data_IF_872040220957
#
_entry.id   IF_872040220957
#
_cell.length_a   1.000
_cell.length_b   1.000
_cell.length_c   1.000
_cell.angle_alpha   90.00
_cell.angle_beta   90.00
_cell.angle_gamma   90.00
#
_symmetry.space_group_name_H-M   'P 1'
#
loop_
_entity.id
_entity.type
_entity.pdbx_description
1 polymer ?
#
# COMPACT_ATOMS: atom_id res chain seq x y z
N UNK A 1 9.65 -20.01 5.76
CA UNK A 1 8.30 -20.26 6.05
C UNK A 1 7.54 -21.36 6.66
N UNK A 2 7.99 -22.69 5.76
CA UNK A 2 7.47 -23.91 6.07
C UNK A 2 6.91 -24.64 7.40
N UNK A 3 8.15 -24.47 8.56
CA UNK A 3 8.28 -25.23 9.78
C UNK A 3 8.14 -24.06 11.09
N UNK A 4 8.65 -22.81 11.13
CA UNK A 4 8.65 -21.73 12.19
C UNK A 4 6.87 -22.06 12.04
N UNK A 5 6.73 -21.72 13.61
CA UNK A 5 5.50 -21.94 14.79
C UNK A 5 4.98 -20.47 13.49
N UNK A 6 3.72 -20.49 13.08
CA UNK A 6 2.78 -19.35 12.69
C UNK A 6 2.55 -17.96 13.24
N UNK A 7 2.08 -18.09 15.02
CA UNK A 7 2.49 -16.80 15.91
C UNK A 7 4.09 -16.37 15.51
N UNK A 8 5.03 -16.75 15.64
CA UNK A 8 6.38 -16.39 15.31
C UNK A 8 6.62 -15.70 14.12
N UNK A 9 6.13 -16.49 13.37
CA UNK A 9 6.75 -16.34 11.86
C UNK A 9 5.65 -15.00 11.47
N UNK A 10 3.84 -15.03 11.61
CA UNK A 10 3.63 -13.27 11.46
C UNK A 10 4.65 -12.57 12.06
N UNK A 11 4.39 -12.32 13.34
CA UNK A 11 5.43 -11.68 13.85
C UNK A 11 6.45 -11.08 13.19
N UNK A 12 7.46 -12.04 13.22
CA UNK A 12 8.41 -11.78 12.64
C UNK A 12 9.06 -11.41 10.96
N UNK A 13 7.66 -11.52 10.15
CA UNK A 13 7.75 -10.89 8.61
C UNK A 13 6.85 -9.58 8.88
N UNK A 14 5.89 -9.41 9.76
CA UNK A 14 4.87 -8.42 9.38
C UNK A 14 5.32 -6.94 10.47
N UNK A 15 6.35 -7.44 11.46
CA UNK A 15 6.71 -6.39 12.72
C UNK A 15 7.73 -5.25 11.69
N UNK A 16 8.47 -5.76 10.75
CA UNK A 16 9.51 -5.25 10.56
C UNK A 16 8.89 -4.02 8.76
N UNK A 17 7.95 -4.92 8.11
CA UNK A 17 7.17 -4.10 7.88
C UNK A 17 6.20 -2.38 7.72
N UNK A 18 5.59 -3.33 9.28
CA UNK A 18 4.86 -2.25 9.81
C UNK A 18 5.69 -1.04 10.33
N UNK A 19 6.90 -1.50 10.45
CA UNK A 19 8.01 -0.14 11.49
C UNK A 19 8.31 0.67 10.18
N UNK A 20 8.29 -0.37 8.58
CA UNK A 20 8.98 0.90 8.00
C UNK A 20 7.96 1.28 7.17
N UNK A 21 6.71 1.11 7.35
CA UNK A 21 5.99 1.57 6.91
C UNK A 21 5.23 3.00 7.56
N UNK A 22 5.32 2.78 8.81
CA UNK A 22 5.65 4.02 9.88
C UNK A 22 6.90 5.03 10.08
N UNK A 23 7.99 4.51 9.57
CA UNK A 23 9.46 5.31 9.09
C UNK A 23 8.93 5.94 7.88
N UNK A 24 8.45 5.36 6.86
CA UNK A 24 7.66 6.27 5.13
C UNK A 24 6.81 6.98 5.84
N UNK A 25 6.02 6.95 6.38
CA UNK A 25 4.91 8.03 6.85
C UNK A 25 5.65 9.64 7.79
N UNK A 26 6.14 8.85 8.47
CA UNK A 26 7.48 10.26 9.13
C UNK A 26 8.02 10.56 8.34
N UNK A 27 9.09 10.26 7.47
CA UNK A 27 9.30 10.52 6.41
C UNK A 27 8.77 11.83 5.46
N UNK A 28 7.67 11.08 4.84
CA UNK A 28 6.67 12.09 4.08
C UNK A 28 6.25 13.36 5.07
N UNK A 29 6.08 13.18 6.04
CA UNK A 29 5.76 14.36 7.10
C UNK A 29 6.74 15.23 7.41
N UNK A 30 8.19 14.76 7.24
CA UNK A 30 9.46 15.69 7.49
C UNK A 30 9.31 16.37 6.19
N UNK A 31 9.79 15.76 5.19
CA UNK A 31 10.03 16.06 3.31
C UNK A 31 8.97 17.78 3.41
N UNK A 32 7.54 17.28 3.50
CA UNK A 32 6.43 18.28 3.75
C UNK A 32 6.67 19.69 4.70
N UNK A 33 7.58 19.55 5.84
CA UNK A 33 7.58 20.67 7.01
C UNK A 33 8.90 21.27 5.91
N UNK A 34 10.26 20.65 5.70
CA UNK A 34 10.99 21.14 4.70
C UNK A 34 10.05 22.08 3.93
N UNK A 35 9.60 21.20 2.87
CA UNK A 35 9.24 22.30 1.85
C UNK A 35 7.77 23.36 2.29
N UNK A 36 7.79 23.28 3.01
CA UNK A 36 6.65 24.32 3.43
C UNK A 36 7.54 25.71 4.38
N UNK A 37 8.48 25.51 4.49
CA UNK A 37 9.54 26.96 4.71
C UNK A 37 10.24 27.40 3.52
N UNK A 38 9.83 26.88 2.65
CA UNK A 38 10.57 27.58 1.14
C UNK A 38 9.63 28.77 1.16
N UNK A 39 8.24 28.51 1.21
CA UNK A 39 6.78 28.92 0.50
C UNK A 39 5.87 28.54 0.97
N UNK A 40 4.83 29.11 0.58
CA UNK A 40 2.97 28.29 0.40
C UNK A 40 3.01 27.98 -0.72
N UNK A 41 3.25 28.45 -1.56
CA UNK A 41 3.00 27.73 -3.05
C UNK A 41 3.74 26.72 -3.28
N UNK A 42 5.19 26.08 -2.98
CA UNK A 42 5.97 24.89 -2.98
C UNK A 42 5.46 24.08 -2.04
N UNK A 43 4.78 24.40 -1.42
CA UNK A 43 3.80 22.83 -0.59
C UNK A 43 2.41 22.52 -1.28
N UNK A 44 2.13 23.60 -1.71
CA UNK A 44 0.50 23.42 -3.06
C UNK A 44 1.20 22.65 -4.21
N UNK A 45 2.56 23.04 -4.28
CA UNK A 45 2.65 22.35 -5.65
C UNK A 45 3.14 21.23 -5.43
N UNK A 46 3.63 21.09 -4.84
CA UNK A 46 4.09 19.37 -4.40
C UNK A 46 2.62 18.77 -4.01
N UNK A 47 1.83 19.43 -3.28
CA UNK A 47 -0.08 18.35 -2.90
C UNK A 47 -0.19 18.58 -4.10
N UNK A 48 -0.46 18.98 -5.07
CA UNK A 48 -0.42 18.96 -6.51
C UNK A 48 0.04 17.37 -6.93
N UNK A 49 1.31 16.95 -6.90
CA UNK A 49 2.36 16.29 -6.82
C UNK A 49 1.49 14.84 -6.66
N UNK A 50 1.15 15.13 -5.88
CA UNK A 50 0.92 13.55 -4.93
C UNK A 50 -0.36 12.60 -6.12
N UNK A 51 -0.83 13.09 -6.50
CA UNK A 51 -1.65 12.56 -7.76
C UNK A 51 -1.14 11.22 -8.77
N UNK A 52 0.07 12.03 -8.83
CA UNK A 52 0.83 11.31 -9.78
C UNK A 52 1.73 10.16 -9.35
N UNK A 53 2.23 10.96 -8.25
CA UNK A 53 3.12 9.69 -7.45
C UNK A 53 2.40 8.24 -6.54
N UNK A 54 1.10 8.59 -6.14
CA UNK A 54 0.27 7.79 -6.21
C UNK A 54 0.16 6.65 -7.18
N UNK A 55 0.21 6.73 -8.58
CA UNK A 55 -0.07 6.49 -9.48
C UNK A 55 1.01 5.24 -9.78
N UNK A 56 2.36 6.19 -9.75
CA UNK A 56 3.56 5.54 -9.84
C UNK A 56 3.56 4.03 -9.27
N UNK A 57 3.37 4.59 -7.58
CA UNK A 57 3.37 3.98 -6.01
C UNK A 57 2.43 2.52 -6.59
N UNK A 58 1.40 2.88 -7.22
CA UNK A 58 -0.29 1.95 -7.18
C UNK A 58 0.11 1.01 -8.01
N UNK A 59 0.83 1.19 -9.40
CA UNK A 59 1.59 0.31 -10.34
C UNK A 59 2.68 -0.60 -9.89
N UNK A 60 3.65 -0.07 -9.15
CA UNK A 60 4.85 -0.84 -8.60
C UNK A 60 4.42 -1.84 -7.53
N UNK A 61 3.37 -1.30 -6.88
CA UNK A 61 3.00 -1.68 -6.06
C UNK A 61 2.55 -3.13 -6.20
N UNK A 62 1.36 -2.72 -6.76
CA UNK A 62 0.43 -3.90 -7.67
C UNK A 62 1.14 -4.78 -8.36
N UNK A 63 2.10 -4.60 -9.22
CA UNK A 63 3.18 -6.10 -10.00
C UNK A 63 4.00 -6.54 -8.80
N UNK A 64 4.77 -5.64 -7.75
CA UNK A 64 5.09 -5.92 -6.54
C UNK A 64 4.33 -7.42 -5.74
N UNK A 65 3.25 -7.27 -5.23
CA UNK A 65 1.99 -8.31 -4.98
C UNK A 65 1.97 -9.34 -5.43
N UNK A 66 1.81 -9.44 -7.00
CA UNK A 66 1.60 -10.35 -7.62
C UNK A 66 3.19 -11.08 -7.90
N UNK A 67 3.96 -10.19 -8.15
CA UNK A 67 4.87 -11.18 -8.07
C UNK A 67 5.32 -11.64 -7.34
N UNK A 68 5.25 -11.29 -5.57
CA UNK A 68 5.37 -11.42 -3.97
C UNK A 68 4.57 -12.78 -3.90
N UNK A 69 3.56 -12.98 -4.60
CA UNK A 69 2.65 -13.98 -4.64
C UNK A 69 3.31 -15.05 -5.42
N UNK A 70 3.84 -15.00 -6.37
CA UNK A 70 4.09 -15.89 -7.71
C UNK A 70 5.36 -16.81 -6.68
N UNK A 71 6.14 -15.87 -6.52
CA UNK A 71 7.28 -15.89 -6.36
C UNK A 71 7.15 -17.10 -4.77
N UNK A 72 7.14 -16.70 -4.15
CA UNK A 72 6.83 -17.42 -2.72
C UNK A 72 5.81 -18.62 -2.89
N UNK A 73 4.81 -18.89 -4.24
CA UNK A 73 4.37 -19.89 -4.06
C UNK A 73 5.22 -21.00 -4.93
N UNK A 74 6.10 -20.79 -5.61
CA UNK A 74 7.36 -21.37 -6.16
C UNK A 74 8.29 -22.22 -5.71
N UNK A 75 8.63 -20.88 -4.72
CA UNK A 75 9.45 -21.57 -3.45
C UNK A 75 8.71 -22.16 -2.37
N UNK A 76 7.46 -21.90 -2.21
CA UNK A 76 6.83 -23.53 -1.58
C UNK A 76 6.34 -24.86 -1.98
N UNK A 77 6.38 -24.69 -3.67
CA UNK A 77 6.53 -26.02 -4.57
C UNK A 77 8.07 -26.34 -4.46
N UNK A 78 9.10 -25.95 -4.13
CA UNK A 78 10.04 -26.13 -3.77
C UNK A 78 10.98 -26.12 -5.41
N UNK A 79 10.26 -25.06 -5.65
CA UNK A 79 10.92 -25.03 -7.97
C UNK A 79 11.88 -23.72 -7.64
N UNK A 80 12.74 -23.60 -6.82
CA UNK A 80 13.59 -22.41 -7.14
C UNK A 80 13.97 -21.75 -8.33
N UNK A 81 14.11 -22.28 -9.45
CA UNK A 81 14.15 -21.67 -10.73
C UNK A 81 12.95 -21.05 -11.26
N UNK A 82 11.39 -21.78 -11.18
CA UNK A 82 10.75 -21.58 -11.60
C UNK A 82 10.50 -20.01 -10.83
N UNK A 83 10.77 -20.06 -9.44
CA UNK A 83 10.71 -18.63 -9.02
C UNK A 83 11.84 -17.65 -9.28
N UNK A 84 12.66 -17.92 -9.65
CA UNK A 84 13.81 -17.04 -10.21
C UNK A 84 13.23 -16.46 -11.50
N UNK A 85 12.69 -17.20 -12.62
CA UNK A 85 12.03 -17.13 -13.86
C UNK A 85 10.65 -15.73 -13.36
N UNK A 86 9.93 -15.89 -12.23
CA UNK A 86 8.99 -15.31 -11.76
C UNK A 86 9.57 -13.51 -11.49
N UNK A 87 10.63 -14.03 -11.18
CA UNK A 87 11.19 -12.71 -10.17
C UNK A 87 11.57 -11.93 -11.91
N UNK A 88 12.51 -12.50 -12.21
CA UNK A 88 13.13 -11.76 -13.61
C UNK A 88 12.20 -10.96 -14.52
N UNK A 89 10.62 -11.88 -14.40
CA UNK A 89 9.72 -11.57 -15.58
C UNK A 89 9.01 -10.27 -14.70
N UNK A 90 9.11 -9.76 -13.58
CA UNK A 90 8.68 -8.97 -12.47
C UNK A 90 9.65 -7.66 -13.06
N UNK A 91 10.60 -7.91 -12.66
CA UNK A 91 11.79 -7.26 -12.92
C UNK A 91 12.18 -6.24 -14.89
N UNK A 92 11.86 -6.94 -15.46
CA UNK A 92 11.50 -6.51 -16.84
C UNK A 92 10.25 -5.60 -16.62
N UNK A 93 9.10 -5.96 -16.42
CA UNK A 93 7.91 -5.37 -15.74
C UNK A 93 7.69 -4.06 -15.29
N UNK A 94 8.84 -4.48 -14.37
CA UNK A 94 9.30 -3.01 -13.48
C UNK A 94 10.43 -1.56 -14.65
N UNK A 95 10.65 -1.96 -14.83
CA UNK A 95 11.84 -1.45 -15.88
C UNK A 95 10.80 -1.08 -17.44
N UNK A 96 9.72 -1.50 -17.45
CA UNK A 96 8.81 -1.40 -18.59
C UNK A 96 7.99 -0.01 -17.16
N UNK A 97 7.78 -0.07 -16.34
CA UNK A 97 6.90 0.72 -15.69
C UNK A 97 7.52 2.07 -16.06
N UNK A 98 8.76 1.45 -15.13
CA UNK A 98 9.84 2.97 -15.37
C UNK A 98 9.42 3.69 -16.44
N UNK A 99 9.81 3.02 -17.80
CA UNK A 99 9.96 3.68 -19.29
C UNK A 99 8.39 4.13 -19.39
N UNK A 100 7.58 3.69 -19.08
CA UNK A 100 6.18 4.11 -19.10
C UNK A 100 6.02 6.26 -18.45
N UNK A 101 6.76 6.03 -16.95
CA UNK A 101 6.45 6.68 -16.30
C UNK A 101 7.66 7.62 -16.89
N UNK A 102 8.94 7.71 -17.08
CA UNK A 102 9.79 8.53 -17.77
C UNK A 102 9.30 9.59 -18.99
N UNK A 103 8.57 8.50 -19.84
CA UNK A 103 7.89 9.25 -20.70
C UNK A 103 6.75 9.73 -20.63
N UNK A 104 5.97 9.61 -19.51
CA UNK A 104 5.28 10.83 -18.67
C UNK A 104 5.53 12.00 -17.93
N UNK A 105 6.77 11.38 -17.32
CA UNK A 105 7.70 12.65 -16.61
C UNK A 105 8.24 13.50 -17.76
N UNK A 106 8.36 13.52 -18.79
CA UNK A 106 8.97 14.02 -19.63
C UNK A 106 8.41 15.08 -20.93
N UNK A 107 6.60 14.51 -20.87
CA UNK A 107 5.77 14.91 -22.04
C UNK A 107 4.49 15.02 -21.70
N UNK A 108 4.08 14.72 -20.36
CA UNK A 108 2.20 14.85 -19.76
C UNK A 108 2.31 16.05 -18.66
N UNK A 109 4.04 16.15 -17.77
CA UNK A 109 3.39 16.68 -16.86
C UNK A 109 2.83 18.26 -16.96
N UNK A 110 3.62 19.15 -17.89
CA UNK A 110 2.82 20.33 -17.61
C UNK A 110 1.41 20.71 -18.11
N UNK A 111 0.89 19.37 -18.79
CA UNK A 111 -0.23 19.34 -19.48
C UNK A 111 -1.29 19.24 -17.95
N UNK A 112 -0.71 17.93 -17.17
CA UNK A 112 -1.36 17.71 -16.22
C UNK A 112 -1.33 18.77 -14.89
N UNK A 113 -0.64 19.53 -14.56
CA UNK A 113 -0.33 20.74 -14.09
C UNK A 113 -1.71 22.12 -14.50
N UNK A 114 -1.68 22.27 -15.65
CA UNK A 114 -2.07 22.81 -16.09
C UNK A 114 -3.70 22.98 -15.87
N UNK A 115 -4.30 21.80 -16.14
CA UNK A 115 -5.73 21.10 -15.53
C UNK A 115 -6.08 21.33 -13.84
N UNK A 116 -4.51 21.80 -12.89
CA UNK A 116 -5.26 21.69 -11.62
C UNK A 116 -5.13 23.46 -11.13
N UNK A 117 -4.08 24.07 -12.07
CA UNK A 117 -3.91 25.11 -11.16
C UNK A 117 -3.97 26.66 -12.77
N UNK A 118 -4.31 27.31 -12.35
CA UNK A 118 -4.11 28.43 -12.94
C UNK A 118 -2.71 29.53 -12.93
N UNK A 119 -2.15 29.45 -11.55
CA UNK A 119 -1.20 30.01 -10.95
C UNK A 119 0.19 29.58 -12.03
N UNK A 120 0.77 30.26 -12.46
CA UNK A 120 2.21 30.19 -13.25
C UNK A 120 2.96 29.66 -12.22
N UNK A 121 3.18 30.44 -11.16
CA UNK A 121 4.22 30.20 -10.38
C UNK A 121 3.94 29.04 -9.69
N UNK A 122 3.16 28.30 -9.12
CA UNK A 122 2.55 27.03 -8.68
C UNK A 122 2.81 25.54 -9.60
N UNK A 123 2.27 26.37 -10.86
CA UNK A 123 2.77 25.30 -11.70
C UNK A 123 4.08 25.18 -12.23
N UNK A 124 5.10 26.19 -12.21
CA UNK A 124 6.35 26.06 -12.41
C UNK A 124 6.97 25.19 -11.52
N UNK A 125 6.75 25.43 -10.12
CA UNK A 125 7.35 24.82 -9.08
C UNK A 125 6.80 22.90 -9.11
N UNK A 126 5.84 22.85 -9.61
CA UNK A 126 5.10 21.56 -9.68
C UNK A 126 5.59 20.64 -11.10
N UNK A 127 5.83 21.81 -12.33
CA UNK A 127 6.70 20.78 -13.14
C UNK A 127 8.26 20.52 -13.08
N UNK A 128 8.78 21.54 -11.88
CA UNK A 128 10.43 21.12 -11.80
C UNK A 128 10.29 19.95 -10.46
N UNK A 129 9.24 20.07 -9.64
CA UNK A 129 9.21 18.26 -8.41
C UNK A 129 8.82 17.49 -9.34
N UNK A 130 7.98 17.48 -10.37
CA UNK A 130 7.35 16.38 -10.92
C UNK A 130 8.00 15.46 -11.67
N UNK A 131 8.82 16.62 -12.61
CA UNK A 131 9.79 16.53 -13.84
C UNK A 131 10.76 15.32 -13.20
N UNK A 132 11.11 16.07 -12.37
CA UNK A 132 12.59 14.78 -11.47
C UNK A 132 12.54 13.92 -11.12
N UNK A 133 11.31 13.66 -9.86
CA UNK A 133 11.01 12.82 -9.39
C UNK A 133 10.03 11.55 -10.54
N UNK A 134 9.36 11.80 -11.64
CA UNK A 134 9.25 11.19 -12.69
C UNK A 134 10.22 10.12 -13.28
N UNK A 135 11.39 11.12 -13.97
CA UNK A 135 12.25 10.48 -15.13
C UNK A 135 13.48 10.41 -13.67
N UNK A 136 13.37 10.57 -12.22
CA UNK A 136 14.06 9.63 -11.30
C UNK A 136 13.43 8.50 -10.71
N UNK A 137 12.31 8.41 -11.67
CA UNK A 137 11.36 7.42 -10.73
C UNK A 137 11.86 5.63 -10.89
N UNK A 138 13.24 5.82 -11.56
CA UNK A 138 14.00 4.22 -11.55
C UNK A 138 14.21 3.74 -9.96
N UNK A 139 14.54 4.91 -9.28
CA UNK A 139 14.82 4.71 -7.63
C UNK A 139 13.29 3.86 -7.18
N UNK A 140 12.36 4.61 -7.40
CA UNK A 140 11.25 4.41 -6.84
C UNK A 140 10.83 2.66 -7.26
N UNK A 141 10.94 2.35 -8.69
CA UNK A 141 10.55 1.33 -9.17
C UNK A 141 11.27 0.05 -8.60
N UNK A 142 12.61 0.33 -8.25
CA UNK A 142 13.51 -0.61 -8.18
C UNK A 142 13.89 -0.99 -6.94
N UNK A 143 13.43 0.02 -5.45
CA UNK A 143 13.13 -0.23 -4.79
C UNK A 143 12.29 -0.63 -4.36
N UNK A 144 10.71 -0.21 -4.66
CA UNK A 144 9.66 -1.44 -4.26
C UNK A 144 9.99 -2.79 -4.89
N UNK A 145 10.58 -3.17 -6.37
CA UNK A 145 10.64 -4.29 -6.11
C UNK A 145 11.64 -5.04 -5.26
N UNK A 146 13.11 -4.75 -5.20
CA UNK A 146 13.86 -5.32 -4.55
C UNK A 146 13.50 -5.16 -2.99
N UNK A 147 12.30 -4.84 -2.48
CA UNK A 147 11.40 -4.51 -1.18
C UNK A 147 10.27 -5.99 -1.07
N UNK A 148 9.75 -6.13 -2.71
CA UNK A 148 8.85 -7.49 -2.42
C UNK A 148 9.52 -8.82 -2.50
N UNK A 149 10.91 -8.53 -3.37
CA UNK A 149 11.57 -9.90 -3.98
C UNK A 149 12.51 -10.48 -2.03
N UNK A 150 12.90 -9.11 -1.34
CA UNK A 150 13.12 -10.05 0.01
C UNK A 150 11.83 -10.40 1.16
N UNK A 151 11.07 -9.83 0.80
CA UNK A 151 9.45 -10.15 1.52
C UNK A 151 9.04 -11.62 0.83
N UNK A 152 9.00 -11.45 -0.69
CA UNK A 152 8.98 -12.43 -1.07
C UNK A 152 9.40 -14.35 -0.45
N UNK A 153 10.78 -13.88 -0.27
CA UNK A 153 12.11 -15.12 0.72
C UNK A 153 11.67 -15.21 2.08
N UNK A 154 10.11 -13.98 2.67
CA UNK A 154 10.50 -14.24 4.17
C UNK A 154 11.96 -13.27 4.98
N UNK A 155 12.79 -12.81 4.30
CA UNK A 155 13.91 -11.65 4.32
C UNK A 155 13.02 -10.49 4.62
N UNK A 156 12.01 -10.07 5.53
CA UNK A 156 11.33 -8.73 5.69
C UNK A 156 12.36 -7.79 6.79
N UNK A 157 13.13 -8.35 7.40
CA UNK A 157 13.72 -7.55 8.08
C UNK A 157 14.91 -6.70 7.35
N UNK A 158 15.66 -7.45 5.88
CA UNK A 158 16.84 -6.74 5.79
C UNK A 158 15.62 -5.73 4.24
N UNK A 159 14.83 -6.42 3.84
CA UNK A 159 13.47 -4.88 3.53
C UNK A 159 13.61 -3.87 4.16
N UNK A 160 13.12 -4.23 5.60
CA UNK A 160 13.29 -3.01 6.35
C UNK A 160 14.59 -2.05 5.90
N UNK A 161 15.71 -2.62 6.84
CA UNK A 161 17.06 -1.58 6.28
C UNK A 161 16.99 -1.29 4.90
N UNK A 162 16.52 -1.48 3.94
CA UNK A 162 16.80 -0.83 2.47
C UNK A 162 16.24 0.06 2.81
N UNK A 163 15.05 0.27 3.47
CA UNK A 163 13.58 1.12 3.01
C UNK A 163 13.97 2.32 3.90
N UNK A 164 14.89 2.17 5.43
CA UNK A 164 14.74 3.33 6.29
C UNK A 164 16.06 3.56 6.43
N UNK A 165 16.82 3.39 5.78
CA UNK A 165 18.37 3.52 5.09
C UNK A 165 17.74 4.69 4.13
N UNK A 166 16.82 4.74 3.23
CA UNK A 166 16.62 5.36 1.59
C UNK A 166 16.03 6.43 2.42
N UNK A 167 15.01 6.29 3.38
CA UNK A 167 14.27 7.66 4.15
C UNK A 167 15.02 8.37 5.14
N UNK A 168 16.31 7.30 5.61
CA UNK A 168 17.33 8.30 6.71
C UNK A 168 17.92 9.05 5.52
N UNK A 169 18.35 8.79 4.45
CA UNK A 169 18.94 9.37 3.32
C UNK A 169 18.49 10.39 2.99
N UNK A 170 16.66 10.23 2.58
CA UNK A 170 16.13 11.67 2.26
C UNK A 170 16.12 12.75 3.06
N UNK A 171 16.15 12.27 4.36
CA UNK A 171 15.60 13.23 5.46
C UNK A 171 16.97 14.38 5.86
N UNK A 172 17.92 13.50 5.41
CA UNK A 172 19.46 14.48 5.57
C UNK A 172 19.49 15.27 4.37
N UNK A 173 19.40 14.71 3.37
CA UNK A 173 19.84 15.75 2.05
C UNK A 173 18.48 16.39 1.91
N UNK A 174 17.20 16.37 2.25
CA UNK A 174 16.46 17.25 2.28
C UNK A 174 16.90 19.17 2.46
N UNK A 175 17.24 18.90 4.18
CA UNK A 175 17.90 20.12 4.32
C UNK A 175 18.75 20.79 3.31
N UNK A 176 20.03 19.60 3.13
CA UNK A 176 21.17 20.39 1.89
C UNK A 176 20.78 20.53 0.74
N UNK A 177 20.17 20.30 0.38
CA UNK A 177 19.64 20.09 -1.11
C UNK A 177 18.68 21.47 -1.03
N UNK A 178 17.46 21.60 -0.30
CA UNK A 178 16.85 22.67 0.28
C UNK A 178 16.78 24.12 0.21
N UNK A 179 17.87 24.01 0.77
CA UNK A 179 18.44 25.26 1.65
C UNK A 179 19.94 25.83 1.13
N UNK A 180 20.52 24.57 0.64
CA UNK A 180 21.98 24.61 0.08
C UNK A 180 22.87 24.41 1.31
N UNK A 181 23.95 24.32 0.69
CA UNK A 181 25.41 24.04 1.88
C UNK A 181 26.54 25.01 1.69
N UNK A 182 26.66 26.76 1.32
CA UNK A 182 27.51 27.18 1.32
C UNK A 182 29.17 26.40 1.41
N UNK A 183 29.75 25.86 2.56
CA UNK A 183 30.57 25.48 2.76
C UNK A 183 31.18 24.42 1.85
N UNK A 184 30.30 23.65 1.17
CA UNK A 184 30.14 22.35 0.32
C UNK A 184 30.34 22.98 -0.74
N UNK A 185 29.91 23.96 -1.00
CA UNK A 185 29.26 24.43 -2.90
C UNK A 185 28.27 24.15 -3.05
N UNK A 186 27.13 23.48 -2.50
CA UNK A 186 25.96 23.24 -3.03
C UNK A 186 24.81 24.43 -2.85
N UNK A 187 24.67 25.07 -4.32
CA UNK A 187 23.33 26.07 -3.78
C UNK A 187 22.22 25.77 -3.41
N UNK A 188 21.47 26.48 -2.76
CA UNK A 188 19.91 26.21 -2.43
C UNK A 188 19.31 26.17 -3.76
N UNK A 189 18.60 25.08 -3.75
CA UNK A 189 17.96 24.26 -4.91
C UNK A 189 16.09 24.36 -4.58
N UNK A 190 15.80 24.62 -3.30
CA UNK A 190 14.42 24.88 -3.32
C UNK A 190 13.37 23.54 -3.51
N UNK A 191 12.51 23.46 -4.16
CA UNK A 191 11.48 22.18 -4.70
C UNK A 191 12.03 21.21 -5.25
N UNK A 192 13.11 21.97 -6.60
CA UNK A 192 14.47 20.99 -6.93
C UNK A 192 14.84 20.11 -6.01
N UNK A 193 15.36 20.59 -5.29
CA UNK A 193 16.26 20.15 -4.06
C UNK A 193 15.63 19.01 -3.11
N UNK A 194 14.29 19.10 -2.90
CA UNK A 194 13.68 18.06 -2.16
C UNK A 194 13.12 16.69 -3.00
N UNK A 195 12.66 17.19 -4.54
CA UNK A 195 12.33 16.02 -5.77
C UNK A 195 13.96 15.44 -5.65
N UNK A 196 15.35 16.19 -5.61
CA UNK A 196 16.22 15.27 -5.37
C UNK A 196 16.88 14.46 -4.56
N UNK A 197 16.98 14.89 -3.63
CA UNK A 197 16.36 14.39 -2.37
C UNK A 197 16.32 13.03 -2.03
N UNK A 198 14.71 13.11 -2.69
CA UNK A 198 13.61 12.16 -2.63
C UNK A 198 14.16 10.91 -3.39
N UNK A 199 14.44 10.96 -4.87
CA UNK A 199 14.71 10.20 -5.32
C UNK A 199 16.09 9.54 -5.55
N UNK A 200 17.32 10.45 -4.82
CA UNK A 200 18.67 9.73 -4.35
C UNK A 200 18.43 8.74 -3.37
N UNK A 201 17.51 9.35 -1.96
CA UNK A 201 17.24 8.19 -1.39
C UNK A 201 16.68 7.60 -1.75
N UNK A 202 15.60 6.96 -2.56
CA UNK A 202 14.84 5.69 -3.54
C UNK A 202 16.03 5.21 -4.31
N UNK A 203 16.91 5.68 -4.98
CA UNK A 203 18.29 5.23 -5.53
C UNK A 203 19.02 4.04 -4.55
N UNK A 204 19.44 5.01 -3.45
CA UNK A 204 20.64 3.86 -2.69
C UNK A 204 19.51 3.46 -1.83
N UNK A 205 17.96 3.11 -1.55
CA UNK A 205 17.22 2.23 -1.19
C UNK A 205 17.05 0.97 -2.09
N UNK A 206 17.32 1.08 -3.48
CA UNK A 206 17.01 0.55 -3.84
C UNK A 206 18.36 -0.66 -4.63
N UNK A 207 19.18 0.50 -5.09
CA UNK A 207 20.88 -0.52 -4.47
C UNK A 207 21.16 -1.24 -3.78
N UNK A 208 20.96 -0.56 -2.15
CA UNK A 208 21.20 -1.49 -1.62
C UNK A 208 20.54 -2.47 -1.22
N UNK A 209 18.71 -2.46 -1.52
CA UNK A 209 18.17 -3.79 -1.50
C UNK A 209 18.77 -4.85 -2.65
N UNK A 210 19.17 -4.61 -3.81
CA UNK A 210 19.61 -5.48 -4.37
C UNK A 210 20.86 -5.90 -4.14
N UNK A 211 21.59 -5.17 -3.23
CA UNK A 211 22.79 -5.92 -2.74
C UNK A 211 22.36 -7.03 -2.14
N UNK A 212 21.86 -6.67 -0.72
CA UNK A 212 20.90 -7.18 0.35
C UNK A 212 20.74 -8.70 -0.43
N UNK A 213 19.71 -8.76 -1.50
CA UNK A 213 19.45 -9.67 -2.10
C UNK A 213 20.00 -10.51 -2.57
N UNK A 214 21.38 -9.97 -2.81
CA UNK A 214 22.41 -10.61 -4.11
C UNK A 214 23.26 -11.31 -2.63
N UNK A 215 23.72 -10.75 -1.72
CA UNK A 215 24.47 -11.43 -0.32
C UNK A 215 23.87 -12.50 -0.10
N UNK A 216 22.42 -11.85 0.61
CA UNK A 216 21.57 -12.75 1.65
C UNK A 216 20.36 -13.46 1.40
N UNK A 217 19.91 -13.33 0.11
CA UNK A 217 19.34 -14.29 -0.69
C UNK A 217 19.31 -15.35 -1.59
N UNK A 218 20.09 -16.37 -0.70
CA UNK A 218 20.84 -17.45 -1.52
C UNK A 218 19.54 -18.54 -2.12
N UNK A 219 18.30 -18.31 -1.44
CA UNK A 219 17.57 -18.97 -1.76
C UNK A 219 16.64 -18.57 -3.70
N UNK A 220 16.96 -17.33 -3.90
CA UNK A 220 16.16 -17.03 -5.44
C UNK A 220 17.18 -16.59 -5.48
N UNK A 221 17.95 -16.64 -6.89
CA UNK A 221 18.34 -16.19 -7.68
C UNK A 221 17.79 -16.06 -9.35
N UNK A 222 18.08 -14.45 -9.55
CA UNK A 222 17.75 -14.03 -10.95
C UNK A 222 18.01 -15.12 -12.43
N UNK A 223 17.15 -15.39 -12.94
CA UNK A 223 17.45 -15.83 -13.65
C UNK A 223 17.89 -15.50 -15.40
N UNK A 224 18.78 -14.75 -15.80
CA UNK A 224 19.05 -14.51 -16.97
C UNK A 224 19.50 -15.42 -18.18
N UNK A 225 20.04 -16.60 -18.35
CA UNK A 225 20.75 -17.11 -19.24
C UNK A 225 19.43 -17.99 -19.48
N UNK A 226 19.38 -18.02 -20.47
CA UNK A 226 18.30 -18.60 -21.72
C UNK A 226 16.58 -18.23 -21.01
N UNK A 227 16.93 -16.76 -20.66
CA UNK A 227 15.37 -15.99 -20.15
C UNK A 227 14.91 -16.06 -21.56
N UNK A 228 13.89 -16.61 -21.35
CA UNK A 228 12.65 -16.10 -22.63
C UNK A 228 11.09 -15.22 -22.01
N UNK A 229 10.54 -14.54 -22.78
CA UNK A 229 9.17 -14.18 -22.30
C UNK A 229 8.27 -14.75 -22.32
N UNK A 230 7.47 -15.20 -21.35
CA UNK A 230 6.38 -16.11 -20.74
C UNK A 230 5.17 -16.01 -20.60
N UNK A 231 4.17 -15.19 -21.59
CA UNK A 231 2.89 -14.69 -21.29
C UNK A 231 2.33 -15.37 -20.06
N UNK A 232 2.26 -16.52 -19.57
CA UNK A 232 1.41 -16.81 -18.77
C UNK A 232 2.09 -16.95 -17.29
N UNK A 233 3.23 -16.52 -17.15
CA UNK A 233 3.93 -15.67 -16.19
C UNK A 233 3.64 -14.52 -16.06
N UNK A 234 3.52 -13.96 -16.98
CA UNK A 234 3.15 -12.27 -16.69
C UNK A 234 1.88 -12.28 -16.44
N UNK A 235 1.29 -13.20 -17.14
CA UNK A 235 -0.56 -12.92 -16.71
C UNK A 235 -0.93 -13.04 -15.31
N UNK A 236 -0.38 -13.88 -15.05
CA UNK A 236 -0.08 -14.40 -13.33
C UNK A 236 -0.16 -13.75 -12.56
N UNK A 237 1.20 -13.32 -12.77
CA UNK A 237 1.61 -11.94 -11.97
C UNK A 237 0.56 -10.81 -12.02
N UNK A 238 0.26 -10.17 -13.01
CA UNK A 238 -1.23 -8.93 -13.54
C UNK A 238 -2.58 -9.46 -13.18
N UNK A 239 -2.81 -11.03 -13.21
CA UNK A 239 -3.63 -11.27 -12.29
C UNK A 239 -3.93 -11.05 -10.97
N UNK A 240 -2.93 -10.91 -10.35
CA UNK A 240 -3.32 -10.10 -9.08
C UNK A 240 -2.56 -8.61 -9.24
N UNK A 241 -1.63 -8.58 -9.39
CA UNK A 241 -1.42 -6.97 -10.07
C UNK A 241 -1.93 -6.12 -10.62
N UNK A 242 -3.04 -5.69 -11.24
CA UNK A 242 -3.84 -5.44 -12.10
C UNK A 242 -5.20 -4.88 -10.43
N UNK A 243 -5.66 -5.98 -9.83
CA UNK A 243 -6.48 -6.14 -9.18
C UNK A 243 -6.21 -4.94 -8.55
N UNK A 244 -5.03 -4.87 -8.01
CA UNK A 244 -4.01 -4.40 -6.83
C UNK A 244 -3.99 -2.57 -6.72
N UNK A 245 -3.45 -2.66 -8.17
CA UNK A 245 -3.48 -1.49 -9.05
C UNK A 245 -4.73 -0.86 -8.58
N UNK A 246 -6.00 -1.36 -9.01
CA UNK A 246 -7.31 -0.80 -9.51
C UNK A 246 -7.77 -0.31 -7.83
N UNK A 247 -7.17 -1.45 -6.73
CA UNK A 247 -7.38 -0.84 -5.07
C UNK A 247 -7.10 0.22 -5.07
N UNK A 248 -6.00 0.64 -5.12
CA UNK A 248 -4.86 1.70 -4.58
C UNK A 248 -5.70 2.36 -5.55
N UNK A 249 -6.27 3.13 -6.56
CA UNK A 249 -6.91 3.97 -7.53
C UNK A 249 -8.17 4.12 -6.93
N UNK A 250 -8.98 3.08 -6.01
CA UNK A 250 -10.54 3.33 -5.76
C UNK A 250 -10.34 4.23 -4.39
N UNK A 251 -9.09 4.64 -3.73
CA UNK A 251 -9.15 5.62 -2.62
C UNK A 251 -8.79 6.68 -3.11
N UNK A 252 -8.66 6.97 -4.39
CA UNK A 252 -8.73 8.65 -4.98
C UNK A 252 -10.35 8.78 -5.05
N UNK A 253 -10.54 7.97 -6.01
CA UNK A 253 -12.18 8.08 -5.85
C UNK A 253 -12.89 8.19 -5.15
N UNK A 254 -12.83 7.54 -4.06
CA UNK A 254 -13.83 7.63 -2.72
C UNK A 254 -13.50 9.10 -2.38
N UNK A 255 -12.36 9.46 -2.12
CA UNK A 255 -11.91 10.68 -1.45
C UNK A 255 -12.54 11.57 -2.58
N UNK A 256 -12.47 11.65 -3.77
CA UNK A 256 -12.99 12.96 -5.21
C UNK A 256 -14.93 12.66 -4.73
N UNK A 257 -15.42 11.58 -4.67
CA UNK A 257 -16.57 10.81 -4.51
C UNK A 257 -17.33 12.42 -3.16
N UNK A 258 -16.60 11.84 -1.84
CA UNK A 258 -17.42 12.10 -1.14
C UNK A 258 -17.04 13.36 -0.58
N UNK A 259 -15.96 14.11 -1.15
CA UNK A 259 -15.53 15.32 -1.37
C UNK A 259 -16.54 16.54 -2.06
N UNK A 260 -17.08 15.55 -2.81
CA UNK A 260 -18.18 16.51 -3.87
C UNK A 260 -19.79 16.29 -2.87
N UNK A 261 -19.82 15.67 -2.51
CA UNK A 261 -21.27 15.03 -1.80
C UNK A 261 -21.47 16.02 -0.60
N UNK A 262 -20.09 15.89 -0.10
CA UNK A 262 -20.15 16.74 1.28
C UNK A 262 -19.54 18.05 1.21
N UNK A 263 -18.96 18.80 0.48
CA UNK A 263 -19.06 20.17 0.14
C UNK A 263 -20.42 20.74 -0.62
N UNK A 264 -21.30 19.99 -1.29
CA UNK A 264 -22.34 20.41 -1.28
C UNK A 264 -23.60 20.60 0.09
N UNK A 265 -23.52 19.91 1.45
CA UNK A 265 -24.10 19.99 2.56
C UNK A 265 -23.10 21.19 2.87
N UNK A 266 -22.05 21.21 3.36
CA UNK A 266 -21.12 21.98 5.05
C UNK A 266 -19.68 21.56 3.82
N UNK A 267 -18.81 22.98 3.82
CA UNK A 267 -17.60 22.80 3.04
C UNK A 267 -16.71 22.55 4.61
N UNK A 268 -17.36 22.95 5.41
CA UNK A 268 -16.36 22.55 6.82
C UNK A 268 -16.40 20.72 6.86
N UNK A 269 -16.93 19.90 6.52
CA UNK A 269 -17.46 18.54 6.54
C UNK A 269 -16.76 18.10 5.38
N UNK A 270 -16.22 18.53 4.49
CA UNK A 270 -15.02 17.89 3.60
C UNK A 270 -13.95 17.90 4.25
N UNK A 271 -13.34 19.04 4.52
CA UNK A 271 -11.96 19.65 5.49
C UNK A 271 -12.12 18.35 6.54
N UNK A 272 -13.34 18.11 7.52
CA UNK A 272 -13.22 16.99 8.46
C UNK A 272 -13.16 15.53 8.02
N UNK A 273 -13.58 15.41 6.53
CA UNK A 273 -13.20 14.31 6.00
C UNK A 273 -11.79 14.21 5.70
N UNK A 274 -11.24 14.93 5.29
CA UNK A 274 -9.66 15.10 5.09
C UNK A 274 -9.11 14.49 5.94
N UNK A 275 -8.96 15.56 7.37
CA UNK A 275 -8.89 14.48 8.44
C UNK A 275 -9.01 13.58 9.20
N UNK A 276 -9.77 12.78 8.88
CA UNK A 276 -10.37 11.95 9.71
C UNK A 276 -9.43 10.71 8.43
N UNK A 277 -9.23 10.80 7.23
CA UNK A 277 -8.47 10.03 6.29
C UNK A 277 -6.74 10.10 6.46
N UNK A 278 -6.30 10.84 7.19
CA UNK A 278 -4.88 11.51 7.69
C UNK A 278 -4.67 10.55 9.41
N UNK A 279 -5.65 10.67 10.00
CA UNK A 279 -5.63 10.20 11.22
C UNK A 279 -6.15 8.79 10.96
N UNK A 280 -7.05 7.78 10.08
CA UNK A 280 -7.46 6.97 9.94
C UNK A 280 -6.03 6.00 9.18
N UNK A 281 -5.42 6.25 8.38
CA UNK A 281 -4.03 6.21 7.59
C UNK A 281 -3.00 5.18 8.90
N UNK A 282 -3.05 6.56 9.98
CA UNK A 282 -1.86 5.84 11.32
C UNK A 282 -2.54 3.98 11.55
N UNK A 283 -3.80 4.14 12.10
CA UNK A 283 -4.25 2.94 12.71
C UNK A 283 -4.81 2.24 11.21
N UNK A 284 -4.60 2.58 10.23
CA UNK A 284 -5.10 1.39 9.31
C UNK A 284 -3.45 0.74 8.66
N UNK A 285 -2.18 1.78 8.49
CA UNK A 285 -0.89 1.09 7.99
C UNK A 285 -0.45 0.02 9.14
N UNK A 286 0.00 -0.38 10.03
CA UNK A 286 0.09 -1.64 10.70
C UNK A 286 -1.01 -3.00 10.73
N UNK A 287 -2.03 -2.80 10.03
CA UNK A 287 -2.75 -3.75 9.10
C UNK A 287 -2.56 -4.03 8.21
N UNK A 288 -2.21 -2.57 7.41
CA UNK A 288 -1.30 -2.70 5.51
C UNK A 288 0.32 -3.48 6.21
N UNK A 289 1.09 -3.02 6.64
CA UNK A 289 2.42 -3.90 6.81
C UNK A 289 1.89 -5.48 7.29
N UNK A 290 1.35 -5.80 8.36
CA UNK A 290 0.99 -7.05 8.21
C UNK A 290 0.28 -7.77 7.36
N UNK A 291 -0.59 -7.64 6.49
CA UNK A 291 -0.94 -7.70 5.31
C UNK A 291 -0.04 -8.46 4.07
N UNK A 292 1.11 -7.56 3.97
CA UNK A 292 2.37 -7.23 3.33
C UNK A 292 3.21 -8.83 3.79
N UNK A 293 3.15 -9.20 5.35
CA UNK A 293 3.72 -10.32 5.59
C UNK A 293 2.80 -11.48 5.30
N UNK A 294 1.69 -11.15 5.65
CA UNK A 294 0.94 -12.64 5.35
C UNK A 294 0.45 -13.00 4.00
N UNK A 295 0.52 -12.36 3.04
CA UNK A 295 0.38 -12.13 1.87
C UNK A 295 1.83 -13.73 1.56
N UNK A 296 2.76 -13.45 1.45
CA UNK A 296 4.25 -14.38 1.61
C UNK A 296 3.86 -15.67 2.14
N UNK A 297 3.62 -15.75 3.08
CA UNK A 297 3.39 -17.06 4.06
C UNK A 297 2.15 -18.11 3.82
N UNK A 298 1.25 -17.24 3.19
CA UNK A 298 0.22 -17.75 2.58
C UNK A 298 0.31 -18.60 1.76
N UNK A 299 0.83 -17.54 0.60
CA UNK A 299 1.63 -18.60 -1.18
C UNK A 299 2.44 -19.55 -0.62
N UNK A 300 3.10 -18.85 0.10
CA UNK A 300 4.54 -20.07 0.24
C UNK A 300 3.70 -21.44 0.62
N UNK A 301 2.71 -21.49 1.62
CA UNK A 301 2.50 -22.62 2.33
C UNK A 301 1.30 -23.19 1.29
N UNK A 302 0.59 -21.90 0.52
CA UNK A 302 -0.43 -22.90 -0.80
C UNK A 302 0.66 -24.03 -1.67
N UNK A 303 2.07 -23.15 -2.08
CA UNK A 303 2.40 -24.11 -2.72
C UNK A 303 3.29 -25.15 -1.93
N UNK A 304 3.30 -25.44 -0.89
CA UNK A 304 3.73 -26.51 0.06
C UNK A 304 3.00 -27.29 0.15
N UNK A 305 1.81 -27.26 -0.11
CA UNK A 305 0.20 -28.00 0.24
C UNK A 305 0.34 -28.23 1.39
N UNK A 306 0.08 -27.38 2.37
CA UNK A 306 -0.14 -27.25 4.06
C UNK A 306 -1.64 -26.31 4.60
N UNK A 307 -2.47 -27.05 4.29
CA UNK A 307 -4.08 -25.98 4.32
C UNK A 307 -3.82 -25.64 5.72
N UNK A 308 -3.88 -26.36 6.78
CA UNK A 308 -3.83 -26.03 8.36
C UNK A 308 -2.83 -24.38 8.51
N UNK A 309 -1.49 -24.74 7.96
CA UNK A 309 -0.97 -23.51 8.07
C UNK A 309 -1.34 -22.00 7.01
N UNK A 310 -2.16 -22.43 6.27
CA UNK A 310 -2.82 -21.36 5.65
C UNK A 310 -3.58 -20.66 6.31
N UNK A 311 -5.27 -21.42 7.29
CA UNK A 311 -5.82 -21.60 8.24
C UNK A 311 -5.63 -20.94 9.09
N UNK A 312 -4.74 -21.12 9.80
CA UNK A 312 -4.24 -20.86 11.29
C UNK A 312 -3.21 -19.16 11.06
N UNK A 313 -2.89 -19.15 9.63
CA UNK A 313 -2.06 -17.41 9.41
C UNK A 313 -3.25 -16.90 9.21
N UNK A 314 -4.55 -17.00 8.24
CA UNK A 314 -5.45 -16.11 7.96
C UNK A 314 -5.86 -15.63 9.54
N UNK A 315 -5.88 -17.18 10.65
CA UNK A 315 -6.94 -16.72 11.65
C UNK A 315 -6.16 -15.70 12.62
N UNK A 316 -4.92 -15.85 12.35
CA UNK A 316 -4.17 -15.20 13.54
C UNK A 316 -4.05 -13.83 13.13
N UNK A 317 -4.01 -13.52 11.92
CA UNK A 317 -3.96 -12.48 10.80
C UNK A 317 -5.60 -11.73 11.28
N UNK A 318 -6.31 -12.23 11.32
CA UNK A 318 -8.00 -12.11 11.64
C UNK A 318 -8.02 -11.07 12.98
N UNK A 319 -7.63 -12.10 13.96
CA UNK A 319 -7.36 -11.83 15.47
C UNK A 319 -6.42 -10.25 15.70
N UNK A 320 -5.34 -10.33 15.10
CA UNK A 320 -4.26 -9.50 15.22
C UNK A 320 -4.86 -7.88 14.70
N UNK A 321 -5.61 -7.94 13.49
CA UNK A 321 -6.39 -7.23 12.86
C UNK A 321 -7.14 -6.36 13.55
N UNK A 322 -8.12 -7.41 14.05
CA UNK A 322 -9.84 -6.93 15.22
C UNK A 322 -8.90 -6.24 16.59
N UNK A 323 -7.59 -6.43 16.85
CA UNK A 323 -7.58 -5.79 18.05
C UNK A 323 -6.52 -4.16 17.65
N UNK A 324 -5.99 -4.71 16.50
CA UNK A 324 -5.40 -3.15 16.17
C UNK A 324 -5.67 -2.13 15.80
N UNK A 325 -7.68 -2.61 15.07
CA UNK A 325 -8.58 -1.85 15.22
C UNK A 325 -9.79 -1.42 15.88
N UNK A 326 -9.41 -2.72 16.72
CA UNK A 326 -10.00 -1.83 18.05
C UNK A 326 -9.35 -1.00 19.11
N UNK A 327 -8.16 -0.91 18.62
CA UNK A 327 -7.12 -0.11 19.39
C UNK A 327 -7.59 1.15 18.96
N UNK A 328 -8.16 1.44 17.19
CA UNK A 328 -8.13 2.63 16.86
C UNK A 328 -9.20 3.18 17.09
N UNK A 329 -10.36 1.90 17.19
CA UNK A 329 -11.89 2.45 17.50
C UNK A 329 -11.50 3.20 18.79
N UNK A 330 -11.36 2.58 20.04
CA UNK A 330 -11.17 3.42 21.49
C UNK A 330 -10.63 4.43 21.12
N UNK A 331 -9.92 4.82 20.40
CA UNK A 331 -8.96 6.21 20.29
C UNK A 331 -9.71 7.30 19.51
N UNK A 332 -10.43 6.94 18.67
CA UNK A 332 -11.47 8.24 18.17
C UNK A 332 -12.61 7.59 18.92
N UNK A 333 -13.43 7.51 19.57
CA UNK A 333 -14.16 7.08 20.62
C UNK A 333 -14.25 8.28 21.74
N UNK A 334 -13.00 7.56 22.10
CA UNK A 334 -12.67 8.22 23.51
C UNK A 334 -11.67 9.64 23.25
N UNK A 335 -10.73 10.00 22.51
CA UNK A 335 -10.31 11.21 22.74
C UNK A 335 -10.62 11.59 21.44
N UNK A 336 -11.93 11.77 20.30
CA UNK A 336 -11.46 12.56 18.95
C UNK A 336 -11.00 14.01 18.87
N UNK A 337 -11.83 14.99 19.73
CA UNK A 337 -11.32 16.20 20.12
C UNK A 337 -9.93 16.83 19.94
N UNK A 338 -9.22 16.13 20.67
CA UNK A 338 -7.72 15.60 21.14
C UNK A 338 -7.23 15.64 19.63
N UNK A 339 -7.28 14.32 19.07
CA UNK A 339 -6.86 14.07 17.23
C UNK A 339 -7.27 15.35 16.73
N UNK A 340 -8.46 15.76 16.68
CA UNK A 340 -8.65 16.62 16.03
C UNK A 340 -8.01 18.05 16.54
N UNK A 341 -7.66 18.20 17.83
CA UNK A 341 -6.68 19.35 18.02
C UNK A 341 -5.80 19.99 17.47
N UNK A 342 -4.49 18.34 16.55
CA UNK A 342 -3.54 18.33 16.35
C UNK A 342 -3.70 19.11 14.63
N UNK A 343 -5.38 19.55 13.87
CA UNK A 343 -5.08 20.19 13.14
C UNK A 343 -5.59 21.79 13.25
N UNK A 344 -5.18 22.23 14.11
CA UNK A 344 -5.66 23.84 14.77
C UNK A 344 -7.57 23.96 13.68
N UNK A 345 -8.26 22.92 14.54
CA UNK A 345 -9.93 23.29 13.99
C UNK A 345 -10.50 24.66 14.67
N UNK A 346 -11.55 24.64 13.60
CA UNK A 346 -12.57 25.20 13.95
C UNK A 346 -13.64 25.06 14.66
N UNK A 347 -14.50 25.99 15.11
CA UNK A 347 -15.60 25.05 15.96
C UNK A 347 -16.65 24.65 15.48
N UNK A 348 -16.70 24.54 14.38
CA UNK A 348 -17.27 24.41 13.07
C UNK A 348 -16.46 22.11 12.59
N UNK A 349 -15.24 22.56 12.56
CA UNK A 349 -14.22 21.03 12.39
C UNK A 349 -14.75 20.79 13.58
N UNK A 350 -14.78 21.05 15.26
CA UNK A 350 -14.85 20.04 16.31
C UNK A 350 -16.43 19.68 16.48
N UNK A 351 -17.09 20.86 15.78
CA UNK A 351 -18.69 20.15 16.04
C UNK A 351 -18.74 18.57 15.15
N UNK A 352 -18.60 19.12 13.72
CA UNK A 352 -18.70 17.89 12.73
C UNK A 352 -18.15 17.28 13.12
N UNK A 353 -16.55 16.88 13.39
CA UNK A 353 -15.44 16.17 13.32
C UNK A 353 -15.31 15.29 14.92
N UNK A 354 -16.26 15.87 15.54
CA UNK A 354 -16.34 14.80 17.11
C UNK A 354 -17.13 13.89 16.21
N UNK A 355 -18.31 13.83 15.89
CA UNK A 355 -19.24 13.23 15.52
C UNK A 355 -19.03 11.91 14.32
N UNK A 356 -18.21 12.26 13.42
CA UNK A 356 -17.94 12.12 12.27
C UNK A 356 -16.72 10.98 12.53
N UNK A 357 -15.52 11.15 13.48
CA UNK A 357 -14.52 10.40 13.99
C UNK A 357 -15.79 8.88 14.85
N UNK A 358 -16.10 9.41 15.51
CA UNK A 358 -17.31 8.45 16.36
C UNK A 358 -18.06 7.31 15.12
N UNK A 359 -18.57 7.81 14.80
CA UNK A 359 -19.42 7.00 13.79
C UNK A 359 -18.51 6.31 12.57
N UNK A 360 -17.54 6.94 12.22
CA UNK A 360 -16.41 6.17 11.09
C UNK A 360 -15.75 5.30 11.73
N UNK A 361 -15.19 5.39 13.36
CA UNK A 361 -14.70 4.25 13.99
C UNK A 361 -15.21 3.10 14.21
N UNK A 362 -16.43 2.86 13.87
CA UNK A 362 -16.91 1.48 13.72
C UNK A 362 -16.65 0.54 12.60
N UNK A 363 -16.72 1.28 11.64
CA UNK A 363 -16.09 0.47 10.32
C UNK A 363 -14.46 -0.13 10.33
N UNK A 364 -13.84 0.73 11.40
CA UNK A 364 -12.48 -0.56 11.67
C UNK A 364 -12.51 -1.36 11.56
N UNK A 365 -13.04 -2.19 12.59
CA UNK A 365 -12.98 -3.69 13.01
C UNK A 365 -13.25 -4.52 11.72
N UNK A 366 -14.63 -3.97 10.60
CA UNK A 366 -15.13 -4.67 9.70
C UNK A 366 -14.21 -4.24 8.17
N UNK A 367 -13.61 -3.24 8.53
CA UNK A 367 -11.90 -3.14 7.23
C UNK A 367 -11.33 -3.56 7.85
N UNK A 368 -11.00 -4.36 8.77
CA UNK A 368 -9.49 -4.83 9.45
C UNK A 368 -9.59 -6.16 8.98
N UNK A 369 -10.75 -6.83 9.29
CA UNK A 369 -11.34 -8.32 8.79
C UNK A 369 -11.19 -8.71 7.13
N UNK A 370 -11.89 -7.67 6.79
CA UNK A 370 -12.03 -7.51 4.89
C UNK A 370 -10.95 -7.28 4.36
N UNK A 371 -9.72 -6.55 4.97
CA UNK A 371 -8.18 -6.38 4.48
C UNK A 371 -7.49 -7.80 4.41
N UNK A 372 -7.64 -8.40 5.56
CA UNK A 372 -7.12 -9.78 5.99
C UNK A 372 -7.52 -10.67 5.35
N UNK A 373 -8.40 -11.12 4.71
CA UNK A 373 -9.02 -11.83 3.78
C UNK A 373 -9.11 -11.45 2.39
N UNK A 374 -9.31 -9.88 2.22
CA UNK A 374 -8.18 -10.22 0.49
C UNK A 374 -6.95 -10.50 0.49
N UNK A 375 -5.83 -10.20 1.15
CA UNK A 375 -5.18 -10.76 1.54
C UNK A 375 -4.41 -12.02 1.07
N UNK A 376 -5.10 -12.85 1.60
CA UNK A 376 -5.31 -14.09 1.52
C UNK A 376 -6.26 -14.71 -0.05
N UNK A 377 -7.27 -13.83 -0.63
CA UNK A 377 -7.34 -13.84 -1.63
C UNK A 377 -6.31 -13.50 -3.00
N UNK A 378 -5.12 -12.61 -2.89
CA UNK A 378 -4.28 -12.56 -3.21
C UNK A 378 -2.93 -13.10 -3.16
N UNK A 379 -2.68 -13.62 -1.72
CA UNK A 379 -1.95 -15.12 -1.85
C UNK A 379 -2.09 -16.44 -2.32
N UNK A 380 -3.54 -16.35 -2.73
CA UNK A 380 -3.92 -17.55 -3.67
C UNK A 380 -3.87 -17.25 -4.72
N UNK A 381 -3.61 -16.18 -5.27
CA UNK A 381 -3.78 -15.90 -6.69
C UNK A 381 -5.10 -15.56 -7.16
N UNK A 382 -6.45 -15.03 -6.73
CA UNK A 382 -7.52 -14.72 -6.51
C UNK A 382 -7.86 -13.24 -6.58
N UNK A 383 -6.96 -12.12 -7.07
CA UNK A 383 -6.62 -10.84 -6.82
C UNK A 383 -7.80 -10.17 -7.41
N UNK A 384 -8.93 -10.82 -8.27
CA UNK A 384 -10.02 -10.12 -8.40
C UNK A 384 -11.11 -10.30 -7.30
N UNK A 385 -11.31 -11.37 -6.60
CA UNK A 385 -11.93 -11.33 -4.99
C UNK A 385 -11.44 -10.22 -4.42
N UNK A 386 -10.26 -10.05 -4.51
CA UNK A 386 -9.80 -8.88 -3.49
C UNK A 386 -10.66 -7.69 -4.19
N UNK A 387 -10.20 -7.29 -5.12
CA UNK A 387 -10.72 -6.32 -6.06
C UNK A 387 -12.35 -6.37 -6.08
N UNK A 388 -13.39 -6.99 -5.55
CA UNK A 388 -14.54 -6.97 -6.07
C UNK A 388 -14.92 -6.37 -3.88
N UNK A 389 -14.06 -7.20 -3.06
CA UNK A 389 -14.45 -6.44 -1.76
C UNK A 389 -13.55 -4.93 -1.67
N UNK A 390 -13.22 -4.45 -2.56
CA UNK A 390 -12.75 -3.06 -2.07
C UNK A 390 -13.57 -2.27 -2.83
N UNK A 391 -14.05 -2.53 -4.18
CA UNK A 391 -15.26 -1.98 -4.85
C UNK A 391 -16.56 -1.75 -3.97
N UNK A 392 -16.80 -3.39 -3.58
CA UNK A 392 -17.98 -2.74 -2.61
C UNK A 392 -17.74 -1.79 -1.52
N UNK A 393 -16.41 -1.95 -0.32
CA UNK A 393 -16.49 -1.46 0.66
C UNK A 393 -16.12 0.21 0.50
N UNK A 394 -15.59 0.42 -0.80
CA UNK A 394 -15.22 1.69 -1.28
C UNK A 394 -16.06 2.65 -2.18
N UNK A 395 -16.58 1.76 -2.47
CA UNK A 395 -17.55 2.62 -4.18
C UNK A 395 -18.71 2.54 -3.80
N UNK A 396 -18.85 1.15 -4.66
CA UNK A 396 -20.65 0.82 -4.83
C UNK A 396 -21.39 1.22 -3.98
N UNK A 397 -21.04 0.96 -2.68
CA UNK A 397 -22.50 1.03 -1.92
C UNK A 397 -22.16 2.88 -1.12
N UNK A 398 -20.63 3.12 -0.83
CA UNK A 398 -20.21 4.42 -0.22
C UNK A 398 -20.73 5.23 -0.68
N UNK A 399 -20.59 5.64 -2.17
CA UNK A 399 -20.96 7.06 -2.69
C UNK A 399 -22.79 7.32 -2.59
N UNK A 400 -23.78 6.06 -3.20
CA UNK A 400 -24.91 5.96 -3.36
C UNK A 400 -25.39 6.04 -1.66
N UNK A 401 -25.00 5.56 -0.69
CA UNK A 401 -25.50 5.77 0.75
C UNK A 401 -25.29 7.14 1.06
N UNK A 402 -24.20 7.56 0.83
CA UNK A 402 -23.49 9.16 1.07
C UNK A 402 -24.61 10.48 0.55
N UNK A 403 -25.31 9.82 -0.67
CA UNK A 403 -25.93 10.83 -1.30
C UNK A 403 -27.62 10.41 -0.55
N UNK A 404 -27.96 9.10 -0.63
CA UNK A 404 -29.11 9.36 -0.24
C UNK A 404 -29.38 9.58 1.54
N UNK A 405 -28.22 9.04 1.99
CA UNK A 405 -28.27 9.78 3.79
C UNK A 405 -27.91 10.79 3.67
N UNK A 406 -27.65 11.64 2.45
CA UNK A 406 -27.09 12.95 3.00
C UNK A 406 -28.71 13.83 2.89
N UNK A 407 -29.98 12.89 1.57
CA UNK A 407 -31.02 13.63 1.79
C UNK A 407 -32.11 12.99 2.87
N UNK A 408 -32.12 12.53 3.75
CA UNK A 408 -32.63 11.80 4.65
C UNK A 408 -32.12 12.49 6.03
N UNK A 409 -31.01 12.87 6.08
CA UNK A 409 -30.38 13.21 7.37
C UNK A 409 -29.43 14.21 7.58
N UNK A 410 -28.90 14.90 6.22
CA UNK A 410 -27.97 15.64 6.29
C UNK A 410 -26.79 15.36 6.47
N UNK A 411 -25.46 16.37 7.04
CA UNK A 411 -24.37 15.55 7.23
C UNK A 411 -23.66 14.46 8.27
N UNK A 412 -24.81 14.67 9.17
CA UNK A 412 -25.12 13.56 10.15
C UNK A 412 -24.84 12.47 9.98
N UNK A 413 -26.12 11.98 9.02
CA UNK A 413 -26.30 10.97 8.34
C UNK A 413 -25.41 10.43 7.58
N UNK A 414 -24.68 11.20 6.61
CA UNK A 414 -23.74 10.85 5.85
C UNK A 414 -22.83 10.09 5.85
N UNK A 415 -22.44 10.24 7.82
CA UNK A 415 -20.75 9.34 8.10
C UNK A 415 -21.07 7.91 8.46
N UNK A 416 -22.52 7.27 8.19
CA UNK A 416 -23.17 6.09 8.31
C UNK A 416 -22.75 5.26 7.19
N UNK A 417 -22.41 6.26 5.90
CA UNK A 417 -22.00 5.66 4.50
C UNK A 417 -21.18 4.50 4.47
N UNK A 418 -19.73 4.81 5.27
CA UNK A 418 -19.07 3.91 5.12
C UNK A 418 -19.00 2.53 6.15
N UNK A 419 -19.74 3.20 7.17
CA UNK A 419 -19.72 1.61 8.59
C UNK A 419 -20.55 0.95 7.92
N UNK A 420 -21.43 1.27 6.85
CA UNK A 420 -22.55 0.56 6.12
C UNK A 420 -21.93 -0.60 5.09
N UNK A 421 -20.93 0.50 4.24
CA UNK A 421 -20.03 -0.44 3.22
C UNK A 421 -19.01 -0.99 3.52
N UNK A 422 -18.63 -0.72 4.53
CA UNK A 422 -17.41 -1.87 5.09
C UNK A 422 -18.47 -3.14 5.58
N UNK A 423 -19.22 -3.23 6.48
CA UNK A 423 -20.02 -4.30 6.65
C UNK A 423 -20.50 -5.20 5.85
N UNK A 424 -21.01 -4.59 4.49
CA UNK A 424 -21.29 -5.23 3.58
C UNK A 424 -20.32 -5.51 2.59
N UNK A 425 -19.01 -5.13 2.51
CA UNK A 425 -17.84 -5.53 1.80
C UNK A 425 -17.21 -6.64 2.78
N UNK A 426 -17.62 -7.02 4.29
CA UNK A 426 -17.16 -7.85 5.15
C UNK A 426 -18.16 -9.12 4.74
N UNK A 427 -19.36 -8.66 4.74
CA UNK A 427 -20.16 -10.18 4.28
C UNK A 427 -19.90 -10.26 2.88
N UNK A 428 -19.48 -9.56 2.15
CA UNK A 428 -18.84 -10.25 0.23
C UNK A 428 -17.45 -11.10 0.89
N UNK A 429 -16.46 -10.36 1.52
CA UNK A 429 -15.26 -11.10 2.05
C UNK A 429 -15.40 -12.24 2.65
N UNK A 430 -16.39 -12.83 3.48
CA UNK A 430 -16.39 -14.04 4.28
C UNK A 430 -17.06 -14.86 2.97
N UNK A 431 -17.93 -14.32 2.48
CA UNK A 431 -19.06 -15.64 1.36
C UNK A 431 -18.15 -15.74 0.28
N UNK A 432 -17.23 -15.13 -0.46
CA UNK A 432 -15.72 -15.30 -1.53
C UNK A 432 -15.05 -16.34 -0.38
N UNK A 433 -14.69 -15.88 0.85
CA UNK A 433 -13.73 -16.95 1.42
C UNK A 433 -14.10 -18.11 1.39
N UNK A 434 -15.51 -18.29 2.06
CA UNK A 434 -16.31 -20.01 2.42
C UNK A 434 -16.25 -20.22 1.11
N UNK A 435 -16.20 -19.91 -0.12
CA UNK A 435 -16.13 -20.47 -2.00
C UNK A 435 -14.65 -20.59 -1.54
N UNK A 436 -14.04 -19.63 -1.67
CA UNK A 436 -12.60 -20.52 -1.81
C UNK A 436 -11.96 -21.63 -0.78
N UNK A 437 -12.74 -21.44 0.61
CA UNK A 437 -12.38 -22.53 1.49
C UNK A 437 -12.65 -24.21 1.17
N UNK A 438 -14.43 -23.92 0.45
CA UNK A 438 -14.48 -25.46 -0.11
C UNK A 438 -13.71 -25.58 -1.49
N UNK A 439 -13.69 -24.58 -2.42
CA UNK A 439 -13.20 -25.09 -3.74
C UNK A 439 -11.53 -25.27 -3.51
N UNK A 440 -10.53 -25.12 -2.86
CA UNK A 440 -9.22 -24.55 -2.71
C UNK A 440 -8.49 -25.42 -1.47
N UNK A 441 -9.06 -24.66 -0.42
CA UNK A 441 -8.56 -25.11 0.98
C UNK A 441 -9.00 -26.69 1.44
N UNK A 442 -9.89 -26.98 1.30
CA UNK A 442 -10.81 -28.25 1.78
C UNK A 442 -10.54 -29.18 0.44
N UNK A 443 -10.10 -29.06 -0.62
CA UNK A 443 -9.63 -30.61 -1.36
C UNK A 443 -7.88 -30.19 -1.49
N UNK A 444 -6.86 -29.62 -0.58
CA UNK A 444 -5.97 -29.81 -0.36
C UNK A 444 -5.81 -30.62 1.07
N UNK A 445 -6.46 -30.23 2.23
CA UNK A 445 -7.24 -31.39 3.37
C UNK A 445 -7.58 -32.62 2.86
N UNK A 446 -7.93 -32.86 1.51
CA UNK A 446 -8.38 -34.55 1.32
C UNK A 446 -7.19 -34.79 0.48
N UNK A 447 -6.41 -34.48 0.22
CA UNK A 447 -4.73 -34.58 -0.50
C UNK A 447 -4.29 -35.05 0.31
N UNK A 448 -3.92 -34.10 1.52
CA UNK A 448 -3.20 -34.66 2.41
C UNK A 448 -3.24 -36.00 2.71
N UNK A 449 -4.61 -36.39 3.22
CA UNK A 449 -5.41 -37.33 4.00
C UNK A 449 -4.72 -38.59 3.35
N UNK A 450 -5.29 -38.42 1.55
CA UNK A 450 -4.96 -39.19 1.28
C UNK A 450 -3.61 -40.03 1.13
N UNK A 451 -2.77 -38.83 0.45
CA UNK A 451 -1.61 -39.31 0.77
C UNK A 451 -0.60 -40.02 1.90
N UNK A 452 -1.57 -39.60 2.96
CA UNK A 452 -0.95 -40.16 4.14
C UNK A 452 -1.16 -41.14 4.51
N UNK A 453 -2.76 -41.71 4.27
CA UNK A 453 -2.79 -43.00 4.01
C UNK A 453 -2.39 -44.17 3.18
N UNK A 454 -1.90 -43.53 2.48
CA UNK A 454 -0.93 -44.07 0.89
C UNK A 454 0.62 -44.59 1.70
N UNK A 455 1.15 -43.64 2.35
CA UNK A 455 2.08 -43.84 3.35
C UNK A 455 2.05 -44.79 4.27
N UNK A 456 0.87 -45.17 5.22
CA UNK A 456 0.33 -45.54 5.86
C UNK A 456 0.24 -47.30 5.44
N UNK A 457 -0.23 -47.41 4.16
CA UNK A 457 -0.19 -48.93 3.69
C UNK A 457 0.60 -49.31 3.05
N UNK A 458 1.86 -48.52 2.33
CA UNK A 458 3.52 -48.77 2.23
C UNK A 458 4.31 -49.37 2.99
#
# INVERSE_FOLDING_TARGET
MGVMPVNKLLVTMSLPIVISMLIQAMYNLVDSVFVAQINPDALTAVGMAFPMQSLMIAFQTGLGVGMNALVSRYLGQKKPYEAGLAATHALILTALNYVIFLIVGLTAIPAFLSIQTHSEIIAGYGVEYLSIVCCGSLGLFFQIYGERILQATGKTLLSMVSQILGAVINIVLDPVFIFGVDFLGIPAMGVAGAAIATVTGQIIAAAVGFLLHHFHNKELRLVFRKFSLNPGTIKTIYAVGIPSIIMSALVSVLTFGMNIILKAYEPAAATVFGVYFKLQSFVYMPVFGMNNGIVPIIAYNYGAGKPKRITDTLKLGVICSVVIMIVGLLLFQLIPVQLLGMFAPTDDMIRLGETALRIFSVSFVFAGVSIVLSSGFQALGNGFYSMIVFIVRLIVPTLPFAWLFGIIGGVDCIWWSLPVSDLLGLIVAILLMRRIYKNVISKMYDKQDESSAQVQQA
#
